data_IF_407906047538
#
_entry.id   IF_407906047538
#
_cell.length_a   1.000
_cell.length_b   1.000
_cell.length_c   1.000
_cell.angle_alpha   90.00
_cell.angle_beta   90.00
_cell.angle_gamma   90.00
#
_symmetry.space_group_name_H-M   'P 1'
#
loop_
_entity.id
_entity.type
_entity.pdbx_description
1 polymer ?
#
# COMPACT_ATOMS: atom_id res chain seq x y z
N UNK A 1 37.79 -18.66 -3.61
CA UNK A 1 36.88 -18.93 -5.08
C UNK A 1 37.59 -18.15 -5.56
N UNK A 2 38.55 -17.70 -6.71
CA UNK A 2 39.02 -16.11 -7.09
C UNK A 2 37.76 -15.77 -8.20
N UNK A 3 37.23 -14.75 -7.90
CA UNK A 3 36.72 -14.15 -9.07
C UNK A 3 37.50 -13.78 -10.53
N UNK A 4 37.41 -15.22 -11.10
CA UNK A 4 37.68 -15.25 -12.51
C UNK A 4 37.57 -14.04 -13.60
N UNK A 5 36.61 -12.66 -13.42
CA UNK A 5 35.80 -12.38 -14.03
C UNK A 5 36.30 -10.56 -13.57
N UNK A 6 36.64 -10.69 -12.44
CA UNK A 6 37.11 -9.17 -11.96
C UNK A 6 38.03 -8.44 -12.92
N UNK A 7 36.94 -7.35 -13.42
CA UNK A 7 38.26 -6.58 -14.17
C UNK A 7 37.59 -6.42 -15.98
N UNK A 8 36.94 -7.58 -16.15
CA UNK A 8 37.03 -7.56 -17.90
C UNK A 8 35.86 -6.26 -18.27
N UNK A 9 36.23 -6.06 -19.41
CA UNK A 9 35.22 -5.34 -20.11
C UNK A 9 33.47 -5.21 -19.35
N UNK A 10 33.29 -6.93 -20.16
CA UNK A 10 32.24 -7.37 -19.77
C UNK A 10 31.60 -7.36 -18.11
N UNK A 11 32.76 -7.63 -17.36
CA UNK A 11 32.30 -7.62 -15.70
C UNK A 11 31.71 -5.47 -15.43
N UNK A 12 32.99 -5.24 -16.28
CA UNK A 12 32.44 -3.88 -16.08
C UNK A 12 31.33 -3.28 -16.40
N UNK A 13 30.64 -3.59 -17.70
CA UNK A 13 29.50 -2.85 -18.08
C UNK A 13 28.43 -3.58 -16.97
N UNK A 14 28.60 -4.59 -16.55
CA UNK A 14 27.25 -5.32 -15.54
C UNK A 14 27.60 -4.41 -14.63
N UNK A 15 28.63 -4.13 -13.66
CA UNK A 15 28.24 -3.60 -12.57
C UNK A 15 27.95 -1.97 -12.70
N UNK A 16 28.44 -1.40 -14.20
CA UNK A 16 27.90 -0.36 -14.21
C UNK A 16 26.21 -0.60 -14.51
N UNK A 17 25.55 -1.30 -15.39
CA UNK A 17 24.07 -1.71 -15.76
C UNK A 17 23.36 -2.10 -13.90
N UNK A 18 24.34 -2.54 -12.82
CA UNK A 18 23.55 -2.74 -11.65
C UNK A 18 23.45 -1.45 -10.87
N UNK A 19 24.62 -0.43 -11.23
CA UNK A 19 24.46 0.98 -10.38
C UNK A 19 23.99 1.56 -10.64
N UNK A 20 23.24 1.64 -12.24
CA UNK A 20 22.07 2.54 -13.31
C UNK A 20 21.01 1.93 -12.85
N UNK A 21 20.89 0.41 -12.53
CA UNK A 21 19.37 -0.20 -11.78
C UNK A 21 19.32 0.57 -10.49
N UNK A 22 19.52 0.12 -9.58
CA UNK A 22 19.38 0.62 -8.18
C UNK A 22 19.66 2.31 -7.64
N UNK A 23 20.32 3.15 -8.87
CA UNK A 23 20.37 4.73 -8.83
C UNK A 23 18.71 4.95 -9.10
N UNK A 24 18.18 4.13 -10.37
CA UNK A 24 16.71 4.08 -11.01
C UNK A 24 15.87 3.94 -9.87
N UNK A 25 16.13 2.50 -9.05
CA UNK A 25 15.20 2.35 -8.35
C UNK A 25 14.76 3.13 -6.81
N UNK A 26 16.20 3.93 -6.43
CA UNK A 26 16.27 4.64 -5.74
C UNK A 26 15.76 6.02 -5.51
N UNK A 27 15.47 6.55 -7.15
CA UNK A 27 15.31 7.91 -7.65
C UNK A 27 13.35 7.71 -7.68
N UNK A 28 13.13 6.01 -7.79
CA UNK A 28 11.78 5.94 -8.20
C UNK A 28 11.23 6.29 -6.83
N UNK A 29 11.55 6.71 -5.98
CA UNK A 29 10.93 6.96 -4.77
C UNK A 29 11.07 8.64 -4.31
N UNK A 30 10.35 9.40 -3.31
CA UNK A 30 9.91 10.36 -2.55
C UNK A 30 11.11 10.61 -1.76
N UNK A 31 12.32 11.56 -1.73
CA UNK A 31 13.80 11.50 -0.97
C UNK A 31 13.61 10.93 0.36
N UNK A 32 12.16 11.65 1.04
CA UNK A 32 12.22 11.36 2.17
C UNK A 32 11.91 10.01 2.76
N UNK A 33 11.20 9.33 1.95
CA UNK A 33 10.48 8.27 1.84
C UNK A 33 10.54 7.05 2.88
N UNK A 34 12.21 6.90 3.02
CA UNK A 34 12.20 5.82 3.96
C UNK A 34 12.44 6.09 5.49
N UNK A 35 12.57 7.08 5.35
CA UNK A 35 13.53 8.20 6.52
C UNK A 35 11.36 7.94 7.14
N UNK A 36 10.95 8.79 6.44
CA UNK A 36 8.95 8.61 6.78
C UNK A 36 8.69 7.53 7.36
N UNK A 37 8.79 6.87 6.49
CA UNK A 37 8.34 4.96 7.10
C UNK A 37 8.94 4.55 8.31
N UNK A 38 10.53 4.83 8.64
CA UNK A 38 10.66 4.43 9.86
C UNK A 38 10.51 5.00 10.64
N UNK A 39 10.05 6.54 10.57
CA UNK A 39 9.05 7.66 11.09
C UNK A 39 8.09 6.96 11.92
N UNK A 40 7.10 6.84 10.98
CA UNK A 40 5.88 6.32 11.49
C UNK A 40 5.74 4.78 12.23
N UNK A 41 6.86 4.09 11.46
CA UNK A 41 6.91 2.54 12.51
C UNK A 41 7.12 3.02 14.13
N UNK A 42 8.18 4.20 14.44
CA UNK A 42 8.36 4.42 15.68
C UNK A 42 6.93 5.46 16.22
N UNK A 43 5.65 5.57 15.60
CA UNK A 43 5.14 6.34 15.96
C UNK A 43 5.23 7.84 15.99
N UNK A 44 6.01 8.55 14.72
CA UNK A 44 6.16 9.56 14.54
C UNK A 44 5.06 9.66 13.38
N UNK A 45 4.03 10.82 13.20
CA UNK A 45 3.17 10.81 11.88
C UNK A 45 3.39 12.32 11.08
N UNK A 46 4.71 12.59 11.38
CA UNK A 46 5.20 13.45 10.14
C UNK A 46 5.17 12.24 8.69
N UNK A 47 5.08 13.08 7.69
CA UNK A 47 4.72 12.47 6.22
C UNK A 47 4.21 11.32 6.03
N UNK A 48 2.87 11.26 7.17
CA UNK A 48 1.76 10.02 6.58
C UNK A 48 1.29 10.07 5.22
N UNK A 49 0.98 11.58 4.58
CA UNK A 49 1.10 12.21 3.31
C UNK A 49 1.42 11.67 2.16
N UNK A 50 2.51 11.60 2.25
CA UNK A 50 3.91 11.11 1.34
C UNK A 50 3.82 9.55 1.41
N UNK A 51 3.43 9.03 2.54
CA UNK A 51 3.39 7.38 2.23
C UNK A 51 2.19 7.10 1.61
N UNK A 52 0.85 8.16 1.95
CA UNK A 52 -0.73 7.85 1.12
C UNK A 52 0.02 8.20 -0.43
N UNK A 53 0.36 9.31 -1.01
CA UNK A 53 0.74 9.46 -2.57
C UNK A 53 1.41 8.34 -3.03
N UNK A 54 2.63 7.83 -2.17
CA UNK A 54 2.80 6.26 -3.13
C UNK A 54 1.92 5.19 -2.88
N UNK A 55 0.98 5.23 -2.61
CA UNK A 55 0.23 4.34 -2.79
C UNK A 55 -1.37 4.60 -3.58
N UNK A 56 -1.24 5.77 -3.90
CA UNK A 56 -2.31 6.60 -4.75
C UNK A 56 -1.49 6.54 -6.56
N UNK A 57 -0.64 7.08 -6.50
CA UNK A 57 1.11 6.43 -7.17
C UNK A 57 0.69 5.47 -7.95
N UNK A 58 0.38 4.33 -7.41
CA UNK A 58 0.29 3.03 -7.35
C UNK A 58 1.69 2.54 -7.90
N UNK A 59 2.58 2.74 -7.79
CA UNK A 59 3.94 2.12 -8.77
C UNK A 59 4.31 0.54 -8.79
N UNK A 60 3.95 0.11 -10.11
CA UNK A 60 4.68 -0.86 -10.21
C UNK A 60 6.31 -1.71 -11.08
N UNK A 61 6.86 -1.74 -9.93
CA UNK A 61 8.51 -1.44 -10.22
C UNK A 61 8.94 -3.18 -9.48
N UNK A 62 10.29 -3.34 -9.61
CA UNK A 62 11.11 -4.19 -8.72
C UNK A 62 10.71 -4.25 -7.55
N UNK A 63 10.72 -4.73 -6.87
CA UNK A 63 9.58 -5.00 -5.06
C UNK A 63 8.82 -3.81 -4.25
N UNK A 64 8.41 -2.99 -5.77
CA UNK A 64 7.00 -1.96 -4.84
C UNK A 64 6.13 -2.94 -4.38
N UNK A 65 5.68 -4.16 -4.17
CA UNK A 65 4.62 -4.78 -3.99
C UNK A 65 5.02 -4.59 -2.38
N UNK A 66 6.44 -5.30 -2.28
CA UNK A 66 7.15 -5.22 -0.78
C UNK A 66 7.07 -4.09 -0.09
N UNK A 67 7.45 -3.27 -0.72
CA UNK A 67 7.16 -1.92 -0.34
C UNK A 67 5.90 -1.26 0.01
N UNK A 68 4.88 -1.47 -0.82
CA UNK A 68 3.40 -1.44 -0.62
C UNK A 68 3.01 -1.98 0.88
N UNK A 69 3.05 -3.03 0.75
CA UNK A 69 3.18 -4.27 1.81
C UNK A 69 3.82 -3.30 3.29
N UNK A 70 4.82 -3.17 3.28
CA UNK A 70 5.38 -2.04 4.87
C UNK A 70 4.75 -1.09 4.85
N UNK A 71 4.37 -0.05 3.49
CA UNK A 71 3.53 1.08 4.20
C UNK A 71 2.00 0.87 4.53
N UNK A 72 1.32 0.15 4.15
CA UNK A 72 0.06 -0.60 4.80
C UNK A 72 -0.28 -0.92 5.70
N UNK A 73 1.29 -1.36 6.26
CA UNK A 73 1.39 -2.01 7.82
C UNK A 73 1.71 -0.92 9.15
N UNK A 74 2.37 0.01 8.25
CA UNK A 74 2.92 1.16 8.87
C UNK A 74 1.42 1.95 9.00
N UNK A 75 0.74 2.37 7.90
CA UNK A 75 -0.80 3.11 8.12
C UNK A 75 -1.82 2.84 8.90
N UNK A 76 -1.89 1.29 9.27
CA UNK A 76 -2.86 0.78 9.63
C UNK A 76 -2.64 0.72 11.44
N UNK A 77 -1.15 1.19 11.56
CA UNK A 77 -0.49 1.13 13.09
C UNK A 77 -0.90 2.43 13.56
N UNK A 78 -1.65 3.66 13.02
CA UNK A 78 -1.46 5.37 13.23
C UNK A 78 -2.83 5.47 13.79
N UNK A 79 -3.10 7.04 14.28
CA UNK A 79 -4.22 7.62 14.11
C UNK A 79 -4.32 8.27 12.39
N UNK A 80 -5.44 8.40 11.76
CA UNK A 80 -5.50 8.72 10.72
C UNK A 80 -6.63 9.79 10.27
N UNK A 81 -6.31 11.22 9.73
CA UNK A 81 -7.49 12.52 9.76
C UNK A 81 -8.74 11.36 8.63
N UNK A 82 -9.93 12.13 8.52
CA UNK A 82 -10.99 12.34 7.60
C UNK A 82 -10.47 12.46 6.18
N UNK A 83 -9.87 13.09 6.12
CA UNK A 83 -8.89 13.49 4.78
C UNK A 83 -7.82 12.23 4.29
N UNK A 84 -7.22 12.00 5.59
CA UNK A 84 -6.70 10.77 4.68
C UNK A 84 -7.26 9.45 4.81
N UNK A 85 -8.51 9.08 5.49
CA UNK A 85 -9.27 7.91 5.43
C UNK A 85 -9.75 8.09 3.89
N UNK A 86 -10.58 9.12 3.54
CA UNK A 86 -11.64 9.33 2.61
C UNK A 86 -10.23 9.04 0.94
N UNK A 87 -8.98 9.55 0.88
CA UNK A 87 -7.86 9.16 0.01
C UNK A 87 -7.53 7.87 0.10
N UNK A 88 -7.19 6.99 1.28
CA UNK A 88 -6.77 5.61 1.19
C UNK A 88 -8.29 4.53 1.02
N UNK A 89 -9.56 5.37 1.16
CA UNK A 89 -10.58 4.53 0.33
C UNK A 89 -10.29 4.49 -1.30
N UNK A 90 -9.94 5.86 -1.71
CA UNK A 90 -9.95 5.77 -3.07
C UNK A 90 -8.63 4.83 -3.51
N UNK A 91 -8.20 4.78 -2.88
CA UNK A 91 -6.77 4.00 -3.29
C UNK A 91 -7.36 2.57 -3.31
N UNK A 92 -8.02 1.75 -2.24
CA UNK A 92 -8.44 0.59 -1.82
C UNK A 92 -9.23 -0.31 -3.28
N UNK A 93 -10.31 1.19 -3.29
CA UNK A 93 -11.36 0.98 -4.50
C UNK A 93 -10.67 1.01 -6.07
N UNK A 94 -9.33 1.68 -6.09
CA UNK A 94 -8.63 1.11 -7.36
C UNK A 94 -7.80 0.28 -7.21
N UNK A 95 -7.25 -0.79 -6.65
CA UNK A 95 -7.12 -1.75 -6.44
C UNK A 95 -7.91 -2.76 -6.42
N UNK A 96 -8.88 -2.73 -6.45
CA UNK A 96 -9.81 -4.17 -6.35
C UNK A 96 -10.37 -3.67 -8.11
N UNK A 97 -10.36 -2.42 -8.29
CA UNK A 97 -10.57 -2.22 -9.77
C UNK A 97 -10.16 -2.95 -10.33
N UNK A 98 -8.62 -2.34 -10.89
CA UNK A 98 -7.84 -2.79 -11.96
C UNK A 98 -7.14 -4.44 -11.44
N UNK A 99 -6.46 -4.75 -10.42
CA UNK A 99 -5.40 -6.08 -10.28
C UNK A 99 -5.49 -6.77 -8.75
N UNK A 100 -5.29 -7.99 -9.38
CA UNK A 100 -4.95 -9.18 -7.75
C UNK A 100 -3.35 -8.62 -7.90
N UNK A 101 -2.98 -8.34 -6.89
CA UNK A 101 -1.40 -8.17 -6.07
C UNK A 101 -0.90 -8.87 -5.09
N UNK A 102 0.47 -8.77 -4.83
CA UNK A 102 0.98 -9.53 -3.49
C UNK A 102 0.40 -8.83 -2.44
N UNK A 103 0.11 -7.42 -2.49
CA UNK A 103 -0.13 -6.66 -1.00
C UNK A 103 -1.71 -6.63 -0.80
N UNK A 104 -2.44 -7.51 -2.13
CA UNK A 104 -3.66 -7.27 -1.83
C UNK A 104 -4.53 -7.60 -0.32
N UNK A 105 -3.84 -8.78 0.01
CA UNK A 105 -4.11 -9.08 1.95
C UNK A 105 -4.02 -8.43 2.82
N UNK A 106 -3.01 -7.19 2.53
CA UNK A 106 -2.44 -6.08 3.50
C UNK A 106 -3.55 -5.00 2.82
N UNK A 107 -4.02 -4.94 1.92
CA UNK A 107 -4.75 -3.37 1.77
C UNK A 107 -6.57 -4.36 2.60
N UNK A 108 -6.71 -5.30 2.38
CA UNK A 108 -7.85 -6.56 3.07
C UNK A 108 -8.05 -6.14 4.41
N UNK A 109 -6.50 -6.06 4.89
CA UNK A 109 -6.42 -5.63 6.76
C UNK A 109 -6.44 -3.73 6.96
N UNK A 110 -5.93 -3.19 5.70
CA UNK A 110 -6.07 -1.96 5.96
C UNK A 110 -7.60 -1.53 5.70
N UNK A 111 -8.36 -1.97 5.64
CA UNK A 111 -9.62 -1.79 4.73
C UNK A 111 -10.65 -2.17 6.02
N UNK A 112 -10.16 -3.19 6.45
CA UNK A 112 -10.47 -3.17 8.40
C UNK A 112 -10.50 -2.50 8.97
N UNK A 113 -9.35 -1.57 9.18
CA UNK A 113 -9.60 -0.44 9.95
C UNK A 113 -10.64 0.90 9.65
N UNK A 114 -10.27 0.81 8.15
CA UNK A 114 -11.51 2.18 7.47
C UNK A 114 -12.62 1.56 7.47
N UNK A 115 -12.93 0.93 7.88
CA UNK A 115 -14.30 0.62 7.68
C UNK A 115 -15.24 1.47 7.65
N UNK A 116 -15.90 1.91 6.73
CA UNK A 116 -17.09 2.96 6.37
C UNK A 116 -18.24 2.37 5.66
N UNK A 117 -19.02 3.73 5.63
CA UNK A 117 -19.99 3.28 4.84
C UNK A 117 -19.78 3.97 3.38
N UNK A 118 -19.28 5.01 3.44
CA UNK A 118 -18.64 4.99 1.75
C UNK A 118 -17.59 3.51 1.42
N UNK A 119 -16.65 3.61 1.95
CA UNK A 119 -16.22 1.82 1.53
C UNK A 119 -16.81 1.30 0.82
N UNK A 120 -17.82 0.46 1.92
CA UNK A 120 -18.87 -0.07 1.61
C UNK A 120 -19.83 0.04 0.31
N UNK A 121 -20.15 1.33 0.02
CA UNK A 121 -21.15 2.12 -0.91
C UNK A 121 -19.84 1.71 -2.28
N UNK A 122 -19.00 1.77 -2.13
CA UNK A 122 -17.99 2.30 -3.40
C UNK A 122 -17.66 0.79 -3.68
N UNK A 123 -16.93 0.00 -2.94
CA UNK A 123 -17.14 -1.74 -3.08
C UNK A 123 -18.51 -2.27 -3.75
N UNK A 124 -19.62 -2.02 -3.00
CA UNK A 124 -20.80 -2.73 -3.76
C UNK A 124 -21.19 -1.89 -5.42
N UNK A 125 -20.77 -0.80 -5.73
CA UNK A 125 -20.78 -0.39 -6.99
C UNK A 125 -19.84 -1.13 -7.26
N UNK A 126 -18.84 -1.42 -7.60
CA UNK A 126 -18.16 -2.53 -7.93
C UNK A 126 -18.50 -3.72 -8.48
N UNK A 127 -19.83 -4.23 -7.75
CA UNK A 127 -20.29 -5.38 -7.86
C UNK A 127 -20.94 -5.96 -9.24
N UNK A 128 -22.06 -4.31 -9.56
CA UNK A 128 -22.58 -4.31 -10.45
C UNK A 128 -22.27 -3.62 -12.09
N UNK A 129 -21.23 -2.77 -12.01
CA UNK A 129 -20.68 -2.39 -12.93
C UNK A 129 -19.10 -2.77 -13.44
N UNK A 130 -18.61 -3.40 -13.19
CA UNK A 130 -17.46 -4.17 -13.88
C UNK A 130 -17.49 -5.72 -13.66
N UNK A 131 -16.20 -6.08 -14.61
CA UNK A 131 -16.37 -7.28 -15.45
C UNK A 131 -15.86 -8.75 -13.83
N UNK A 132 -15.52 -9.67 -14.29
CA UNK A 132 -15.91 -10.98 -13.15
C UNK A 132 -14.69 -10.67 -12.38
N UNK A 133 -13.41 -10.59 -12.48
CA UNK A 133 -12.43 -10.00 -11.68
C UNK A 133 -12.60 -8.92 -10.68
N UNK A 134 -13.20 -7.92 -11.15
CA UNK A 134 -13.35 -6.83 -10.32
C UNK A 134 -14.42 -7.55 -9.31
N UNK A 135 -15.49 -7.67 -10.19
CA UNK A 135 -16.52 -8.76 -8.71
C UNK A 135 -16.02 -9.29 -7.92
N UNK A 136 -15.08 -10.29 -8.53
CA UNK A 136 -14.73 -11.04 -7.33
C UNK A 136 -13.84 -10.64 -6.21
N UNK A 137 -12.75 -9.57 -6.78
CA UNK A 137 -12.15 -9.00 -6.05
C UNK A 137 -12.73 -8.00 -5.12
N UNK A 138 -14.06 -7.09 -5.36
CA UNK A 138 -14.77 -6.82 -4.37
C UNK A 138 -15.84 -7.94 -3.04
N UNK A 139 -16.04 -8.84 -3.86
CA UNK A 139 -16.63 -9.46 -2.79
C UNK A 139 -15.86 -10.09 -1.63
N UNK A 140 -14.78 -11.09 -2.12
CA UNK A 140 -13.75 -10.93 -1.80
C UNK A 140 -13.09 -10.20 -0.48
N UNK A 141 -13.24 -8.96 -0.45
CA UNK A 141 -13.39 -7.73 0.32
C UNK A 141 -14.13 -7.64 1.33
N UNK A 142 -15.45 -7.65 0.72
CA UNK A 142 -16.83 -7.20 1.50
C UNK A 142 -17.01 -8.52 2.46
N UNK A 143 -16.50 -9.47 2.05
CA UNK A 143 -16.87 -11.06 2.85
C UNK A 143 -15.72 -10.95 3.85
N UNK A 144 -14.91 -9.87 3.86
CA UNK A 144 -13.90 -9.82 4.93
C UNK A 144 -14.45 -8.66 6.54
N UNK A 145 -15.55 -7.73 6.14
CA UNK A 145 -15.52 -6.86 6.35
C UNK A 145 -16.89 -7.36 7.35
N UNK A 146 -16.99 -6.23 8.90
CA UNK A 146 -17.86 -7.32 9.58
C UNK A 146 -19.05 -6.80 8.94
N UNK A 147 -20.55 -7.88 9.58
CA UNK A 147 -21.85 -7.72 8.81
C UNK A 147 -22.23 -5.81 9.24
N UNK A 148 -22.19 -5.23 10.97
CA UNK A 148 -21.76 -3.87 10.98
C UNK A 148 -20.93 -2.93 10.99
N UNK A 149 -20.94 -1.32 10.37
CA UNK A 149 -19.90 -1.10 10.14
C UNK A 149 -19.30 -0.64 10.93
N UNK A 150 -17.81 -0.45 11.20
CA UNK A 150 -17.26 -0.29 12.58
C UNK A 150 -17.60 -1.04 13.72
N UNK A 151 -17.65 -2.67 13.52
CA UNK A 151 -17.98 -3.72 14.57
C UNK A 151 -16.54 -4.48 14.71
N UNK A 152 -15.08 -3.27 14.65
CA UNK A 152 -13.98 -4.62 15.01
C UNK A 152 -13.92 -4.89 16.31
N UNK A 153 -13.52 -5.96 16.97
CA UNK A 153 -13.72 -6.24 18.10
C UNK A 153 -12.30 -6.01 19.03
N UNK A 154 -12.06 -4.60 18.39
CA UNK A 154 -11.40 -3.64 19.27
C UNK A 154 -11.79 -2.59 19.30
N UNK A 155 -12.91 -2.22 20.49
CA UNK A 155 -13.25 -1.32 20.71
C UNK A 155 -12.20 0.29 20.10
N UNK A 156 -13.45 0.90 19.88
CA UNK A 156 -13.68 2.93 19.94
C UNK A 156 -12.88 3.11 21.17
N UNK A 157 -12.72 2.38 21.68
CA UNK A 157 -12.04 2.79 23.35
C UNK A 157 -11.25 4.07 23.75
N UNK A 158 -11.37 5.25 23.75
CA UNK A 158 -10.74 6.78 23.60
C UNK A 158 -10.47 7.81 22.31
N UNK A 159 -11.62 8.30 22.81
CA UNK A 159 -11.58 9.79 23.19
C UNK A 159 -12.51 10.86 22.01
N UNK A 160 -13.53 11.05 22.30
CA UNK A 160 -14.35 12.24 22.64
C UNK A 160 -14.51 12.19 24.40
N UNK A 161 -12.81 13.05 24.88
CA UNK A 161 -12.50 13.49 26.33
C UNK A 161 -11.53 13.81 25.93
#
# INVERSE_FOLDING_TARGET
MRDRYAGSPASQRWHRSVEEFYAALKAAYPSDFEATLNGLRRGDREGVDVLIEFLEADPMFFRSGYTKTKVLRALKGVPLTTSQVARLHAVILGVVSNRWSREFGDYVRLALKLDHPNLRAGLRALLSGHGAETRLRARRMLATLPETPGGSPRDWRRQND
#
